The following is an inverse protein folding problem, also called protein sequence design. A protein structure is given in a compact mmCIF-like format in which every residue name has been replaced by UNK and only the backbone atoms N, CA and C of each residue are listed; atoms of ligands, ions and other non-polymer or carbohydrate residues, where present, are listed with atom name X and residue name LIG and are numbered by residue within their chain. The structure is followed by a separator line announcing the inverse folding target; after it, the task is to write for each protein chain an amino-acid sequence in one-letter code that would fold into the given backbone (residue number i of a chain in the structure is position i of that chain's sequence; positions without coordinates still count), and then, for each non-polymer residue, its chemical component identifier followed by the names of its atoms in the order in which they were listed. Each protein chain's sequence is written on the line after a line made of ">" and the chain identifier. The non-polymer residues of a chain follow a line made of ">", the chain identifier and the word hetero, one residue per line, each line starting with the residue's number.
data_IF_302675876476
#
_entry.id   IF_302675876476
#
_cell.length_a   1.000
_cell.length_b   1.000
_cell.length_c   1.000
_cell.angle_alpha   90.00
_cell.angle_beta   90.00
_cell.angle_gamma   90.00
#
_symmetry.space_group_name_H-M   'P 1'
#
loop_
_entity.id
_entity.type
_entity.pdbx_description
1 polymer ?
#
# COMPACT_ATOMS: atom_id res chain seq x y z
N UNK A 1 -21.64 18.54 1.02
CA UNK A 1 -20.49 17.61 1.57
C UNK A 1 -19.05 18.25 1.73
N UNK A 2 -18.63 18.55 -0.03
CA UNK A 2 -17.22 19.37 0.35
C UNK A 2 -17.23 20.78 0.69
N UNK A 3 -18.11 21.32 -0.01
CA UNK A 3 -18.91 22.86 0.48
C UNK A 3 -18.84 23.32 1.79
N UNK A 4 -19.46 22.07 2.72
CA UNK A 4 -19.70 21.80 4.11
C UNK A 4 -18.41 22.07 4.63
N UNK A 5 -17.37 20.90 4.32
CA UNK A 5 -16.13 20.94 4.83
C UNK A 5 -15.49 22.07 4.48
N UNK A 6 -15.57 23.05 3.65
CA UNK A 6 -14.38 24.13 3.20
C UNK A 6 -14.90 24.60 4.65
N UNK A 7 -16.42 25.59 4.50
CA UNK A 7 -16.69 26.31 5.18
C UNK A 7 -16.35 26.17 6.37
N UNK A 8 -16.13 24.78 7.04
CA UNK A 8 -15.90 24.81 8.82
C UNK A 8 -14.08 24.38 8.54
N UNK A 9 -13.87 24.71 7.98
CA UNK A 9 -11.92 24.43 8.08
C UNK A 9 -11.43 26.10 8.13
N UNK A 10 -10.82 25.98 9.50
CA UNK A 10 -10.56 27.74 9.87
C UNK A 10 -9.28 27.75 8.81
N UNK A 11 -8.36 26.66 8.73
CA UNK A 11 -7.48 26.80 8.05
C UNK A 11 -7.18 27.51 6.20
N UNK A 12 -8.88 27.18 5.84
CA UNK A 12 -8.98 27.72 4.58
C UNK A 12 -9.69 29.41 4.71
N UNK A 13 -8.58 30.13 4.30
CA UNK A 13 -9.07 31.61 4.64
C UNK A 13 -8.98 32.25 2.98
N UNK A 14 -9.90 32.98 3.23
CA UNK A 14 -9.89 33.66 2.25
C UNK A 14 -11.10 32.87 1.13
N UNK A 15 -11.01 33.40 -0.46
CA UNK A 15 -10.95 32.46 -1.66
C UNK A 15 -10.86 31.56 -1.73
N UNK A 16 -11.59 29.80 -1.82
CA UNK A 16 -10.71 28.40 -1.99
C UNK A 16 -11.10 28.51 -3.32
N UNK A 17 -9.73 27.83 -3.80
CA UNK A 17 -10.29 26.98 -5.39
C UNK A 17 -9.65 25.40 -4.80
N UNK A 18 -10.70 24.47 -5.48
CA UNK A 18 -10.24 22.77 -5.51
C UNK A 18 -9.89 22.43 -6.54
N UNK A 19 -8.87 22.02 -6.54
CA UNK A 19 -8.51 20.77 -7.60
C UNK A 19 -8.60 19.17 -7.45
N UNK A 20 -9.49 18.47 -8.29
CA UNK A 20 -8.98 17.28 -7.94
C UNK A 20 -7.84 16.90 -8.08
N UNK A 21 -7.44 15.88 -7.40
CA UNK A 21 -6.21 15.03 -7.37
C UNK A 21 -6.29 13.63 -7.89
N UNK A 22 -6.15 13.13 -9.87
CA UNK A 22 -6.34 11.97 -9.83
C UNK A 22 -5.99 11.03 -9.44
N UNK A 23 -5.92 9.39 -9.80
CA UNK A 23 -5.11 8.57 -9.45
C UNK A 23 -5.21 7.70 -8.55
N UNK A 24 -6.18 8.29 -7.66
CA UNK A 24 -7.18 7.50 -6.35
C UNK A 24 -7.92 6.77 -7.48
N UNK A 25 -8.04 5.23 -7.07
CA UNK A 25 -9.03 4.77 -7.02
C UNK A 25 -10.56 4.76 -5.91
N UNK A 26 -9.64 4.49 -4.52
CA UNK A 26 -10.95 4.15 -3.78
C UNK A 26 -11.31 5.67 -3.25
N UNK A 27 -10.86 7.04 -2.49
CA UNK A 27 -10.95 7.89 -1.86
C UNK A 27 -11.11 9.46 -2.77
N UNK A 28 -11.65 10.15 -2.22
CA UNK A 28 -12.31 11.70 -3.04
C UNK A 28 -11.10 12.30 -2.37
N UNK A 29 -9.73 12.66 -3.24
CA UNK A 29 -8.42 13.50 -2.70
C UNK A 29 -8.76 15.12 -3.37
N UNK A 30 -8.54 15.86 -2.99
CA UNK A 30 -8.40 17.18 -3.46
C UNK A 30 -7.40 17.71 -3.34
N UNK A 31 -6.75 18.81 -3.80
CA UNK A 31 -5.88 19.85 -3.62
C UNK A 31 -6.97 21.30 -3.14
N UNK A 32 -6.40 21.78 -1.84
CA UNK A 32 -7.06 23.50 -1.77
C UNK A 32 -6.38 24.13 -1.70
N UNK A 33 -6.84 25.19 -2.38
CA UNK A 33 -5.95 26.37 -2.49
C UNK A 33 -6.69 27.17 -1.77
N UNK A 34 -6.10 28.24 -0.61
CA UNK A 34 -6.70 29.26 -0.15
C UNK A 34 -5.46 30.05 0.95
N UNK A 35 -6.06 31.14 0.91
CA UNK A 35 -5.08 32.24 1.44
C UNK A 35 -3.88 32.09 1.13
N UNK A 36 -3.55 31.82 -0.07
CA UNK A 36 -1.76 31.97 -0.68
C UNK A 36 -1.47 30.64 -0.28
N UNK A 37 -2.00 29.62 0.77
CA UNK A 37 -1.13 28.48 0.66
C UNK A 37 -2.13 27.30 -0.02
N UNK A 38 -1.12 26.04 0.39
CA UNK A 38 -2.35 24.81 -0.32
C UNK A 38 -2.22 23.89 0.91
N UNK A 39 -3.59 23.11 1.11
CA UNK A 39 -3.52 21.84 1.09
C UNK A 39 -4.05 20.48 0.86
N UNK A 40 -4.03 19.58 1.24
CA UNK A 40 -4.89 17.92 0.20
C UNK A 40 -6.29 18.10 1.46
N UNK A 41 -7.21 18.01 0.87
CA UNK A 41 -8.36 17.58 1.84
C UNK A 41 -8.71 16.21 1.21
N UNK A 42 -8.36 14.99 1.85
CA UNK A 42 -9.09 13.38 1.74
C UNK A 42 -10.19 13.20 2.53
N UNK A 43 -10.96 12.66 1.70
CA UNK A 43 -12.82 11.84 1.99
C UNK A 43 -12.56 11.22 2.01
N UNK A 44 -12.78 10.22 3.02
CA UNK A 44 -12.85 8.70 3.27
C UNK A 44 -14.21 8.53 2.40
N UNK A 45 -14.40 7.07 1.86
CA UNK A 45 -15.78 6.47 1.09
C UNK A 45 -15.82 5.43 1.62
N UNK A 46 -17.11 5.34 2.73
CA UNK A 46 -17.46 4.12 3.39
C UNK A 46 -17.83 3.34 2.24
N UNK A 47 -18.30 3.24 1.13
CA UNK A 47 -18.11 2.19 0.30
C UNK A 47 -17.01 1.15 -0.17
N UNK A 48 -15.70 1.95 0.06
CA UNK A 48 -14.19 1.53 -0.14
C UNK A 48 -14.46 0.33 1.16
N UNK A 49 -14.38 0.89 2.64
CA UNK A 49 -14.23 -0.33 3.78
C UNK A 49 -15.50 -1.30 3.32
N UNK A 50 -16.95 -0.82 3.27
CA UNK A 50 -17.77 -1.97 3.71
C UNK A 50 -17.29 -2.92 2.03
N UNK A 51 -16.67 -2.85 0.59
CA UNK A 51 -16.02 -3.50 -0.19
C UNK A 51 -15.06 -4.34 0.13
N UNK A 52 -14.37 -4.38 1.71
CA UNK A 52 -13.64 -4.69 1.89
C UNK A 52 -12.14 -4.59 1.11
N UNK A 53 -12.01 -3.17 0.90
CA UNK A 53 -10.57 -3.00 -0.03
C UNK A 53 -9.97 -1.56 1.17
N UNK A 54 -10.66 -1.46 2.16
CA UNK A 54 -9.80 -0.61 2.96
C UNK A 54 -9.61 -1.25 4.41
N UNK A 55 -9.20 -0.49 5.34
CA UNK A 55 -9.41 -0.44 6.55
C UNK A 55 -10.33 0.11 7.29
N UNK A 56 -10.99 0.05 8.71
CA UNK A 56 -12.28 0.81 9.09
C UNK A 56 -11.67 2.23 8.86
N UNK A 57 -12.29 3.27 8.73
CA UNK A 57 -12.17 4.60 8.35
C UNK A 57 -11.43 5.25 9.38
N UNK A 58 -11.91 4.69 10.60
CA UNK A 58 -11.34 5.76 12.13
C UNK A 58 -10.01 4.75 12.60
N UNK A 59 -9.97 3.57 11.71
CA UNK A 59 -8.31 3.07 11.72
C UNK A 59 -7.40 4.14 10.97
N UNK A 60 -7.87 4.07 9.52
CA UNK A 60 -6.79 4.98 8.59
C UNK A 60 -6.73 6.27 8.95
N UNK A 61 -7.74 6.94 9.48
CA UNK A 61 -7.92 8.66 10.19
C UNK A 61 -6.23 8.22 11.36
N UNK A 62 -7.15 7.08 12.47
CA UNK A 62 -5.56 7.23 13.35
C UNK A 62 -4.43 6.88 12.78
N UNK A 63 -4.63 6.21 11.76
CA UNK A 63 -2.76 5.47 11.74
C UNK A 63 -2.14 6.40 10.87
N UNK A 64 -3.31 7.47 9.96
CA UNK A 64 -2.17 8.60 9.32
C UNK A 64 -1.91 9.85 10.02
N UNK A 65 -2.88 9.41 11.37
CA UNK A 65 -1.84 10.63 12.38
C UNK A 65 -0.79 10.24 13.46
N UNK A 66 -1.15 8.95 13.31
CA UNK A 66 0.27 8.34 13.66
C UNK A 66 1.75 8.44 13.31
N UNK A 67 1.33 8.15 11.94
CA UNK A 67 1.87 8.36 10.34
C UNK A 67 2.72 9.50 10.24
N UNK A 68 1.83 10.68 10.44
CA UNK A 68 1.85 11.98 10.67
C UNK A 68 3.27 12.54 11.66
N UNK A 69 3.14 11.88 12.95
CA UNK A 69 3.89 12.24 13.85
C UNK A 69 5.47 11.79 13.84
N UNK A 70 5.55 10.32 12.76
CA UNK A 70 6.71 9.95 12.59
C UNK A 70 7.52 10.87 11.63
N UNK A 71 7.09 12.14 10.72
CA UNK A 71 7.82 12.47 10.01
C UNK A 71 7.53 11.91 8.26
N UNK A 72 6.92 10.52 8.30
CA UNK A 72 8.03 10.00 7.06
C UNK A 72 6.14 10.64 5.84
N UNK A 73 4.96 10.55 6.76
CA UNK A 73 3.88 11.24 6.10
C UNK A 73 3.84 12.61 6.41
N UNK A 74 3.20 13.11 5.32
CA UNK A 74 2.33 14.58 5.43
C UNK A 74 1.60 14.55 6.73
N UNK A 75 1.93 16.25 7.27
CA UNK A 75 1.33 16.41 8.79
C UNK A 75 -0.10 16.34 8.63
N UNK A 76 -0.49 15.95 9.29
CA UNK A 76 -2.36 15.97 9.99
C UNK A 76 -2.50 17.46 10.44
N UNK A 77 -3.30 18.48 9.29
CA UNK A 77 -3.48 19.83 10.04
C UNK A 77 -4.67 19.68 10.93
N UNK A 78 -6.09 19.11 10.27
CA UNK A 78 -7.43 18.82 11.16
C UNK A 78 -7.64 17.43 10.37
N UNK A 79 -8.32 17.12 11.80
CA UNK A 79 -9.38 15.86 11.21
C UNK A 79 -10.79 15.90 11.56
N UNK A 80 -11.28 15.86 10.87
CA UNK A 80 -12.96 16.08 10.51
C UNK A 80 -14.10 14.29 11.05
N UNK A 81 -14.23 14.37 11.94
CA UNK A 81 -14.41 12.87 11.79
C UNK A 81 -15.75 12.20 11.46
N UNK A 82 -16.60 13.18 11.89
CA UNK A 82 -18.36 13.58 11.43
C UNK A 82 -18.34 13.34 9.59
N UNK A 83 -17.47 13.25 9.25
CA UNK A 83 -17.09 14.28 7.53
C UNK A 83 -16.68 12.49 7.32
N UNK A 84 -15.76 11.98 7.83
CA UNK A 84 -14.56 11.29 7.31
C UNK A 84 -13.33 11.90 6.93
N UNK A 85 -13.27 13.04 7.26
CA UNK A 85 -12.03 13.38 6.59
C UNK A 85 -10.82 14.00 7.54
N UNK A 86 -9.82 14.56 6.61
CA UNK A 86 -8.91 14.80 6.92
C UNK A 86 -8.43 15.97 6.29
N UNK A 87 -8.05 17.03 6.98
CA UNK A 87 -6.80 17.90 6.04
C UNK A 87 -5.43 17.71 6.54
N UNK A 88 -4.45 17.79 5.09
CA UNK A 88 -3.58 17.20 5.74
C UNK A 88 -2.34 18.62 4.76
N UNK A 89 -1.21 18.62 5.20
CA UNK A 89 -0.07 19.47 4.91
C UNK A 89 0.16 19.35 2.98
N UNK A 90 -0.02 20.23 2.11
CA UNK A 90 0.59 19.90 0.74
C UNK A 90 2.15 19.27 0.70
N UNK A 91 2.34 18.23 0.69
CA UNK A 91 3.87 18.51 -0.01
C UNK A 91 4.13 18.41 -1.25
N UNK A 92 5.16 19.94 -1.03
CA UNK A 92 5.85 20.12 -2.72
C UNK A 92 6.77 19.45 -2.78
N UNK A 93 6.47 18.25 -3.55
CA UNK A 93 7.27 17.82 -4.27
C UNK A 93 6.77 16.97 -5.39
N UNK A 94 7.79 15.95 -6.37
CA UNK A 94 7.02 14.84 -7.08
C UNK A 94 6.57 13.91 -6.93
N UNK A 95 5.16 13.70 -7.38
CA UNK A 95 4.86 11.88 -7.29
C UNK A 95 5.92 11.60 -7.81
N UNK A 96 6.23 10.20 -7.59
CA UNK A 96 7.03 8.87 -8.20
C UNK A 96 6.18 8.02 -8.84
N UNK A 97 6.36 8.08 -10.09
CA UNK A 97 5.70 7.06 -11.14
C UNK A 97 7.04 5.44 -11.06
N UNK A 98 6.68 4.57 -11.70
CA UNK A 98 7.47 2.80 -11.53
C UNK A 98 8.64 3.22 -12.05
N UNK A 99 8.82 3.83 -12.79
CA UNK A 99 10.04 4.18 -13.26
C UNK A 99 11.62 5.40 -12.57
N UNK A 100 10.98 5.91 -11.68
CA UNK A 100 11.27 6.71 -10.90
C UNK A 100 11.93 5.87 -9.73
N UNK A 101 11.06 5.19 -9.04
CA UNK A 101 11.71 4.10 -8.13
C UNK A 101 13.16 3.30 -7.98
N UNK A 102 13.60 2.90 -8.98
CA UNK A 102 15.04 2.41 -8.78
C UNK A 102 16.09 3.39 -8.81
N UNK A 103 15.74 4.62 -8.49
CA UNK A 103 16.64 5.50 -8.42
C UNK A 103 16.80 6.31 -7.33
N UNK A 104 15.80 6.02 -6.59
CA UNK A 104 14.89 6.28 -4.92
C UNK A 104 15.43 5.33 -3.66
N UNK A 105 15.62 4.21 -3.93
CA UNK A 105 15.62 2.85 -3.24
C UNK A 105 16.04 3.42 -2.17
N UNK A 106 16.83 3.91 -1.17
CA UNK A 106 17.76 4.55 -0.23
C UNK A 106 16.81 5.39 0.53
N UNK A 107 16.12 6.68 -0.35
CA UNK A 107 15.17 7.55 -0.04
C UNK A 107 13.61 7.13 0.54
N UNK A 108 13.32 6.08 0.32
CA UNK A 108 11.90 5.06 -0.03
C UNK A 108 12.29 4.12 1.62
N UNK A 109 13.53 3.59 1.25
CA UNK A 109 14.03 2.47 2.58
C UNK A 109 14.20 3.74 3.67
N UNK A 110 14.38 5.01 3.83
CA UNK A 110 14.60 5.57 4.62
C UNK A 110 13.21 6.24 5.24
N UNK A 111 12.55 6.35 3.88
CA UNK A 111 10.54 6.46 4.49
C UNK A 111 10.48 5.57 5.05
N UNK A 112 10.35 4.62 5.20
CA UNK A 112 9.98 3.09 5.54
C UNK A 112 10.04 2.53 7.21
N UNK A 113 11.99 2.99 7.16
CA UNK A 113 12.02 2.92 8.96
C UNK A 113 11.50 4.17 9.09
N UNK A 114 11.24 5.36 9.01
CA UNK A 114 10.94 6.28 9.91
C UNK A 114 9.42 5.95 10.06
N UNK A 115 8.51 5.28 9.22
CA UNK A 115 7.02 4.93 9.46
C UNK A 115 7.38 3.61 11.13
N UNK A 116 8.24 2.96 10.22
CA UNK A 116 8.17 1.96 10.93
C UNK A 116 8.45 2.02 12.32
N UNK A 117 9.46 2.74 12.85
CA UNK A 117 10.02 3.53 14.23
C UNK A 117 8.66 4.10 15.06
N UNK A 118 7.42 4.46 14.05
CA UNK A 118 6.75 5.55 14.88
C UNK A 118 5.92 3.98 15.71
N UNK A 119 4.69 4.90 16.74
CA UNK A 119 4.03 4.24 17.50
C UNK A 119 3.16 2.88 16.98
N UNK A 120 2.97 2.04 17.19
CA UNK A 120 1.95 1.06 16.84
C UNK A 120 0.82 1.15 16.39
N UNK A 121 0.20 1.26 15.83
CA UNK A 121 -0.97 1.07 14.80
C UNK A 121 -1.56 0.05 15.61
N UNK A 122 -3.34 0.86 15.87
CA UNK A 122 -4.11 -0.01 16.22
C UNK A 122 -4.97 -1.30 15.79
N UNK A 123 -4.11 -1.58 15.06
CA UNK A 123 -5.34 -2.84 13.72
C UNK A 123 -3.61 -3.47 13.63
N UNK A 124 -3.86 -4.78 13.15
CA UNK A 124 -2.71 -5.62 12.02
C UNK A 124 -3.34 -5.91 10.68
N UNK A 125 -2.53 -6.27 10.02
CA UNK A 125 -2.21 -6.52 8.69
C UNK A 125 -1.61 -7.55 8.50
N UNK A 126 -2.43 -8.71 7.57
CA UNK A 126 -1.51 -10.25 7.23
C UNK A 126 -2.38 -10.53 5.57
N UNK A 127 -1.29 -10.50 5.31
CA UNK A 127 -1.26 -10.66 3.46
C UNK A 127 -2.09 -11.65 3.09
N UNK A 128 -2.22 -12.92 3.83
CA UNK A 128 -2.51 -14.30 3.83
C UNK A 128 -4.21 -14.64 4.65
N UNK A 129 -4.42 -13.28 5.40
CA UNK A 129 -6.21 -13.20 5.71
C UNK A 129 -6.48 -12.34 4.50
N UNK A 130 -5.96 -11.37 4.11
CA UNK A 130 -6.36 -10.55 3.22
C UNK A 130 -6.64 -11.21 1.82
N UNK A 131 -5.68 -12.42 1.50
CA UNK A 131 -5.96 -13.20 0.61
C UNK A 131 -7.23 -14.49 0.79
N UNK A 132 -7.26 -14.44 2.04
CA UNK A 132 -8.48 -15.32 2.40
C UNK A 132 -9.83 -14.49 1.89
N UNK A 133 -9.89 -12.98 2.70
CA UNK A 133 -11.19 -12.54 2.39
C UNK A 133 -11.36 -11.93 1.00
N UNK A 134 -10.55 -12.11 -0.07
CA UNK A 134 -10.56 -11.48 -1.58
C UNK A 134 -11.25 -12.96 -1.97
N UNK A 135 -10.90 -14.25 -1.59
CA UNK A 135 -11.22 -15.05 -2.14
C UNK A 135 -12.77 -15.27 -2.16
N UNK A 136 -13.40 -15.49 -0.53
CA UNK A 136 -14.16 -15.30 -0.44
C UNK A 136 -15.17 -14.20 -0.77
N UNK A 137 -14.72 -12.79 -0.69
CA UNK A 137 -15.24 -12.01 -1.83
C UNK A 137 -15.86 -12.36 -3.30
N UNK A 138 -14.95 -13.13 -3.86
CA UNK A 138 -15.08 -13.46 -5.23
C UNK A 138 -16.23 -14.69 -5.21
N UNK A 139 -16.22 -15.36 -4.46
CA UNK A 139 -16.61 -16.46 -4.00
C UNK A 139 -18.51 -16.13 -3.62
N UNK A 140 -18.63 -15.30 -2.78
CA UNK A 140 -20.07 -15.06 -2.69
C UNK A 140 -20.61 -13.55 -3.18
N UNK A 141 -20.24 -13.56 -4.33
CA UNK A 141 -19.90 -12.59 -5.73
C UNK A 141 -20.30 -12.66 -6.93
N UNK A 142 -19.73 -14.25 -7.12
CA UNK A 142 -19.92 -14.81 -8.20
C UNK A 142 -18.76 -14.21 -8.90
N UNK A 143 -17.13 -13.55 -8.86
CA UNK A 143 -16.46 -12.77 -9.43
C UNK A 143 -15.81 -13.71 -10.57
N UNK A 144 -15.70 -14.56 -10.03
CA UNK A 144 -14.44 -16.06 -10.86
C UNK A 144 -13.15 -15.30 -9.84
N UNK A 145 -12.29 -16.59 -10.53
CA UNK A 145 -10.85 -16.63 -10.30
C UNK A 145 -9.82 -16.84 -11.34
N UNK A 146 -9.25 -16.13 -11.50
CA UNK A 146 -8.26 -16.56 -12.87
C UNK A 146 -7.75 -17.61 -12.83
N UNK A 147 -7.28 -18.34 -14.52
CA UNK A 147 -7.13 -19.41 -14.71
C UNK A 147 -5.68 -20.12 -13.74
N UNK A 148 -6.02 -21.38 -13.34
CA UNK A 148 -4.83 -22.00 -12.48
C UNK A 148 -4.84 -21.24 -11.30
N UNK A 149 -4.79 -20.29 -10.84
CA UNK A 149 -4.98 -19.82 -9.21
C UNK A 149 -5.40 -20.60 -8.08
N UNK A 150 -6.57 -21.32 -8.14
CA UNK A 150 -6.73 -22.22 -7.24
C UNK A 150 -5.94 -23.30 -6.99
N UNK A 151 -5.17 -23.64 -7.84
CA UNK A 151 -4.17 -24.73 -8.33
C UNK A 151 -2.70 -24.21 -7.36
N UNK A 152 -2.93 -23.34 -6.85
CA UNK A 152 -1.35 -22.48 -6.51
C UNK A 152 -1.74 -22.21 -4.96
N UNK A 153 -2.96 -22.65 -4.67
CA UNK A 153 -3.30 -22.36 -3.31
C UNK A 153 -2.45 -23.20 -2.26
N UNK A 154 -2.30 -24.20 -2.31
CA UNK A 154 -1.70 -25.40 -1.79
C UNK A 154 -0.15 -24.82 -1.70
N UNK A 155 0.34 -24.15 -2.87
CA UNK A 155 2.01 -23.68 -2.78
C UNK A 155 1.98 -22.47 -1.31
N UNK A 156 0.76 -21.84 -1.89
CA UNK A 156 0.51 -20.31 -1.14
C UNK A 156 0.60 -20.70 0.77
N UNK A 157 0.32 -21.75 0.61
CA UNK A 157 -0.12 -22.52 1.73
C UNK A 157 1.37 -22.69 2.59
N UNK A 158 2.36 -23.14 1.77
CA UNK A 158 3.60 -23.85 2.43
C UNK A 158 4.18 -22.55 2.00
N UNK A 159 3.94 -21.36 2.03
CA UNK A 159 4.95 -19.86 1.74
C UNK A 159 4.61 -19.79 2.77
N UNK A 160 2.60 -19.27 3.44
CA UNK A 160 2.76 -19.21 4.59
C UNK A 160 3.63 -19.63 6.13
N UNK A 161 3.15 -20.93 5.78
CA UNK A 161 4.35 -22.10 6.69
C UNK A 161 5.36 -21.71 6.98
N UNK A 162 6.27 -21.42 5.86
CA UNK A 162 7.71 -20.66 5.82
C UNK A 162 7.81 -19.90 6.89
N UNK A 163 6.90 -18.55 5.95
CA UNK A 163 7.48 -17.39 6.84
C UNK A 163 6.99 -17.03 8.36
N UNK A 164 6.01 -17.99 8.60
CA UNK A 164 5.64 -18.33 10.48
C UNK A 164 6.87 -18.95 10.96
N UNK A 165 7.21 -19.67 10.41
CA UNK A 165 8.55 -20.50 10.85
C UNK A 165 9.30 -19.70 11.92
N UNK A 166 9.50 -18.51 11.53
CA UNK A 166 10.63 -17.63 11.99
C UNK A 166 10.22 -16.03 12.47
N UNK A 167 8.86 -16.00 12.80
CA UNK A 167 8.43 -14.81 12.63
C UNK A 167 9.22 -13.40 13.28
N UNK A 168 9.17 -12.11 12.28
CA UNK A 168 9.43 -10.76 12.67
C UNK A 168 8.90 -10.17 13.55
N UNK A 169 9.49 -9.15 14.87
CA UNK A 169 8.08 -8.04 15.44
C UNK A 169 7.31 -7.45 14.29
N UNK A 170 6.70 -7.06 14.33
CA UNK A 170 5.54 -6.20 13.68
C UNK A 170 5.69 -5.17 14.07
N UNK A 171 5.70 -4.17 12.72
CA UNK A 171 5.93 -2.99 13.07
C UNK A 171 4.65 -2.09 12.40
N UNK A 172 4.55 -0.56 12.62
CA UNK A 172 3.39 -0.11 12.10
C UNK A 172 3.66 0.18 10.15
N UNK A 173 3.15 -0.64 9.71
CA UNK A 173 3.52 -0.41 7.94
C UNK A 173 2.01 -0.02 6.93
N UNK A 174 2.71 0.40 5.78
CA UNK A 174 1.95 0.84 4.88
C UNK A 174 0.85 0.06 4.37
N UNK A 175 1.54 -1.05 3.99
CA UNK A 175 0.90 -2.82 3.37
C UNK A 175 0.17 -1.76 2.08
N UNK A 176 1.02 -1.02 1.18
CA UNK A 176 0.43 -0.39 -0.10
C UNK A 176 1.21 0.59 -0.89
N UNK A 177 2.72 0.29 -0.99
CA UNK A 177 3.07 1.03 -1.21
C UNK A 177 3.26 1.23 -2.96
N UNK A 178 2.67 1.63 -3.53
CA UNK A 178 2.75 1.71 -5.26
C UNK A 178 3.36 3.30 -5.24
N UNK A 179 4.14 3.17 -6.76
CA UNK A 179 4.86 4.61 -6.72
C UNK A 179 4.28 5.89 -6.62
N UNK A 180 2.51 5.96 -6.92
CA UNK A 180 1.95 7.33 -6.48
C UNK A 180 1.54 7.64 -5.31
N UNK A 181 2.22 6.55 -4.31
CA UNK A 181 2.01 6.62 -2.56
C UNK A 181 3.63 7.72 -2.18
N UNK A 182 4.53 7.47 -3.29
CA UNK A 182 5.94 8.58 -2.60
C UNK A 182 5.63 9.80 -3.37
N UNK A 183 5.91 10.71 -2.86
CA UNK A 183 6.23 12.07 -3.01
C UNK A 183 7.57 12.28 -3.11
N UNK A 184 8.44 12.71 -3.97
CA UNK A 184 10.14 13.11 -3.43
C UNK A 184 10.22 14.72 -3.35
N UNK A 185 10.95 15.01 -1.81
CA UNK A 185 11.01 16.30 -1.94
C UNK A 185 12.64 16.27 -1.77
N UNK A 186 13.00 16.55 -2.81
CA UNK A 186 14.74 16.69 -3.66
C UNK A 186 14.94 15.46 -2.85
N UNK A 187 15.92 14.92 -1.93
CA UNK A 187 16.38 13.51 -1.43
C UNK A 187 15.47 12.79 -0.61
N UNK A 188 14.76 13.69 -0.22
CA UNK A 188 13.22 12.90 0.88
C UNK A 188 12.62 12.41 0.09
N UNK A 189 12.20 10.97 0.67
CA UNK A 189 10.78 10.33 0.09
C UNK A 189 9.40 11.01 1.39
N UNK A 190 8.39 11.13 0.97
CA UNK A 190 6.89 11.01 1.93
C UNK A 190 6.42 10.39 1.71
N UNK A 191 5.54 9.47 2.67
CA UNK A 191 4.65 8.11 2.32
C UNK A 191 2.87 9.01 2.22
N UNK A 192 2.19 8.95 1.39
CA UNK A 192 0.37 8.86 1.45
C UNK A 192 0.13 7.93 1.19
N UNK A 193 -1.29 8.26 1.46
CA UNK A 193 -1.86 7.14 1.18
C UNK A 193 -2.63 5.83 2.40
N UNK A 194 -2.40 5.98 3.84
CA UNK A 194 -2.65 4.92 4.58
C UNK A 194 -4.00 4.22 4.32
N UNK A 195 -4.51 3.76 3.63
CA UNK A 195 -5.97 3.56 3.19
C UNK A 195 -5.71 1.69 3.92
N UNK A 196 -4.65 0.95 3.67
CA UNK A 196 -4.06 -0.41 3.89
C UNK A 196 -3.15 -0.59 5.35
N UNK A 197 -3.15 0.48 6.06
CA UNK A 197 -2.17 0.36 7.11
C UNK A 197 -2.48 -0.14 8.31
N UNK A 198 -1.45 -1.11 8.72
CA UNK A 198 -1.43 -2.05 10.14
C UNK A 198 -0.57 -2.11 10.36
N UNK A 199 -0.07 -2.70 11.97
CA UNK A 199 1.09 -3.57 12.12
C UNK A 199 1.33 -5.06 11.65
N UNK A 200 1.91 -5.29 10.71
CA UNK A 200 2.80 -5.92 9.66
C UNK A 200 4.09 -6.22 9.69
N UNK A 201 4.52 -7.65 9.17
CA UNK A 201 5.99 -8.06 9.01
C UNK A 201 6.67 -6.80 7.60
N UNK A 202 7.42 -6.10 8.41
CA UNK A 202 8.21 -4.95 7.40
C UNK A 202 9.30 -5.76 6.53
N UNK A 203 9.65 -6.71 5.77
CA UNK A 203 9.40 -7.82 4.56
C UNK A 203 8.64 -7.70 3.66
N UNK A 204 7.41 -7.40 4.24
CA UNK A 204 5.77 -7.67 3.54
C UNK A 204 5.95 -6.15 2.80
N UNK A 205 5.92 -5.04 4.15
CA UNK A 205 6.00 -3.88 2.78
C UNK A 205 7.43 -3.22 1.83
N UNK A 206 8.42 -4.24 2.18
CA UNK A 206 9.68 -4.14 1.25
C UNK A 206 9.53 -4.76 -0.49
N UNK A 207 8.12 -6.30 0.06
CA UNK A 207 8.09 -7.27 -0.79
C UNK A 207 6.87 -6.70 -1.73
N UNK A 208 6.31 -5.57 -1.28
CA UNK A 208 4.95 -5.14 -2.08
C UNK A 208 5.56 -3.73 -2.33
N UNK A 209 6.44 -3.22 -2.21
CA UNK A 209 7.24 -1.96 -3.36
C UNK A 209 7.71 -2.59 -4.19
N UNK A 210 8.87 -3.75 -4.21
CA UNK A 210 9.13 -4.56 -5.31
C UNK A 210 8.66 -4.87 -6.24
N UNK A 211 7.19 -5.31 -5.92
CA UNK A 211 6.19 -6.18 -7.31
C UNK A 211 5.31 -5.14 -7.75
N UNK A 212 5.09 -3.66 -7.05
CA UNK A 212 4.62 -2.67 -7.56
C UNK A 212 5.52 -1.90 -8.17
N UNK A 213 6.57 -2.10 -8.04
CA UNK A 213 8.02 -1.12 -8.77
C UNK A 213 8.17 -1.88 -9.81
N UNK A 214 8.08 -2.55 -10.00
CA UNK A 214 8.77 -3.98 -10.82
C UNK A 214 10.09 -4.23 -11.34
N UNK A 215 10.58 -4.11 -9.70
CA UNK A 215 11.95 -4.53 -9.63
C UNK A 215 12.56 -5.77 -9.93
N UNK A 216 13.49 -5.91 -10.50
CA UNK A 216 14.70 -7.05 -10.69
C UNK A 216 15.05 -7.48 -9.22
N UNK A 217 15.48 -8.45 -9.14
CA UNK A 217 16.69 -9.43 -8.32
C UNK A 217 17.19 -8.71 -7.72
N UNK A 218 18.54 -7.75 -8.45
CA UNK A 218 19.21 -6.42 -7.89
C UNK A 218 18.52 -5.53 -7.30
N UNK A 219 17.75 -4.87 -7.87
CA UNK A 219 16.46 -3.98 -7.41
C UNK A 219 15.82 -4.30 -6.37
N UNK A 220 15.66 -5.53 -5.93
CA UNK A 220 14.96 -6.40 -4.57
C UNK A 220 16.33 -6.20 -3.42
N UNK A 221 17.34 -6.42 -4.01
CA UNK A 221 18.19 -6.72 -3.10
C UNK A 221 18.71 -5.45 -2.57
N UNK A 222 19.00 -3.93 -3.33
CA UNK A 222 19.32 -3.00 -2.93
C UNK A 222 18.25 -2.61 -2.04
N UNK A 223 17.10 -2.67 -2.35
CA UNK A 223 15.76 -1.84 -1.48
C UNK A 223 15.80 -2.47 -0.35
N UNK A 224 16.28 -4.40 0.05
CA UNK A 224 16.13 -4.73 1.30
C UNK A 224 17.76 -4.30 1.99
N UNK A 225 18.74 -4.29 1.17
CA UNK A 225 19.83 -3.73 1.48
C UNK A 225 19.97 -2.36 2.00
N UNK A 226 19.07 -1.73 1.26
CA UNK A 226 19.11 -0.27 1.42
C UNK A 226 18.18 0.06 3.32
N UNK A 227 17.11 -0.87 3.28
CA UNK A 227 16.38 -0.83 4.57
C UNK A 227 17.03 -1.29 5.44
N UNK A 228 17.64 -2.62 5.72
CA UNK A 228 17.98 -3.44 6.74
C UNK A 228 19.72 -3.13 6.89
N UNK A 229 20.19 -3.10 5.27
CA UNK A 229 21.56 -2.33 5.58
C UNK A 229 22.06 -3.31 4.76
N UNK A 230 23.12 -3.01 4.17
CA UNK A 230 24.02 -3.86 3.06
C UNK A 230 24.77 -5.38 3.23
N UNK A 231 24.83 -5.51 4.67
CA UNK A 231 25.68 -6.65 5.24
C UNK A 231 24.34 -7.98 5.98
N UNK A 232 23.15 -7.83 4.76
CA UNK A 232 21.79 -8.59 6.16
C UNK A 232 22.02 -10.11 5.47
N UNK A 233 21.38 -10.92 6.41
CA UNK A 233 21.05 -11.90 6.39
C UNK A 233 20.41 -12.59 4.93
N UNK A 234 20.69 -13.39 4.52
CA UNK A 234 20.22 -14.32 3.52
C UNK A 234 18.70 -14.12 3.68
N UNK A 235 18.18 -15.06 4.91
CA UNK A 235 16.85 -14.82 5.20
C UNK A 235 15.52 -13.82 5.02
N UNK A 236 16.20 -12.37 5.58
CA UNK A 236 15.70 -11.58 4.93
C UNK A 236 15.11 -11.19 3.58
N UNK A 237 16.32 -11.02 3.12
CA UNK A 237 16.25 -11.26 1.55
C UNK A 237 15.16 -12.00 0.98
N UNK A 238 15.53 -13.43 1.57
CA UNK A 238 14.28 -14.47 1.42
C UNK A 238 13.05 -14.42 1.27
N UNK A 239 12.50 -13.20 2.89
CA UNK A 239 11.38 -13.19 3.23
C UNK A 239 10.98 -12.23 2.43
N UNK A 240 11.36 -11.04 1.98
CA UNK A 240 11.08 -10.06 0.88
C UNK A 240 10.69 -10.80 -0.12
N UNK A 241 11.24 -11.49 -1.15
CA UNK A 241 11.34 -12.01 -2.15
C UNK A 241 10.09 -12.99 -2.11
N UNK A 242 9.62 -13.41 -1.21
CA UNK A 242 8.50 -14.57 -0.66
C UNK A 242 7.20 -13.54 -0.88
N UNK A 243 7.38 -12.61 -0.04
CA UNK A 243 6.80 -11.56 0.52
C UNK A 243 5.73 -10.44 -1.20
N UNK A 244 7.11 -10.31 -1.97
CA UNK A 244 6.98 -9.96 -2.96
C UNK A 244 5.74 -11.08 -4.58
N UNK A 245 5.67 -11.95 -4.01
CA UNK A 245 5.31 -13.53 -4.22
C UNK A 245 3.91 -12.84 -3.95
N UNK A 246 3.60 -13.23 -3.13
CA UNK A 246 2.62 -13.28 -2.44
C UNK A 246 1.82 -11.56 -2.44
N UNK A 247 1.96 -10.60 -2.51
CA UNK A 247 1.61 -9.29 -2.70
C UNK A 247 1.20 -9.10 -3.96
N UNK A 248 2.11 -10.10 -5.43
CA UNK A 248 1.45 -10.24 -6.71
C UNK A 248 0.23 -11.38 -7.09
N UNK A 249 0.48 -12.46 -6.00
CA UNK A 249 -1.12 -13.12 -5.98
C UNK A 249 -2.24 -12.80 -4.80
N UNK A 250 -2.01 -12.20 -4.41
CA UNK A 250 -3.29 -11.66 -3.52
C UNK A 250 -4.09 -10.07 -4.09
N UNK A 251 -2.84 -9.34 -4.81
CA UNK A 251 -3.70 -8.05 -5.60
C UNK A 251 -3.81 -8.23 -6.49
N UNK A 252 -3.20 -9.28 -7.23
CA UNK A 252 -4.42 -9.91 -8.47
C UNK A 252 -5.98 -10.19 -8.49
N UNK A 253 -6.25 -10.49 -7.15
CA UNK A 253 -7.94 -10.67 -6.79
C UNK A 253 -7.98 -9.29 -6.43
N UNK A 254 -7.52 -8.42 -6.03
CA UNK A 254 -7.79 -6.68 -5.34
C UNK A 254 -8.85 -6.15 -6.98
N UNK A 255 -7.88 -6.48 -8.02
CA UNK A 255 -8.54 -5.94 -9.06
C UNK A 255 -10.08 -6.47 -9.48
N UNK A 256 -10.27 -7.75 -9.19
CA UNK A 256 -11.20 -8.95 -9.36
C UNK A 256 -12.48 -8.36 -8.53
N UNK A 257 -11.88 -7.55 -7.09
CA UNK A 257 -13.23 -7.31 -6.23
C UNK A 257 -13.30 -5.98 -6.33
N UNK A 258 -12.38 -5.17 -6.91
CA UNK A 258 -12.38 -3.99 -7.31
C UNK A 258 -13.36 -3.43 -8.52
N UNK A 259 -12.94 -4.31 -9.23
CA UNK A 259 -14.61 -4.05 -10.39
C UNK A 259 -15.47 -4.69 -10.35
N UNK A 260 -15.77 -5.94 -9.64
CA UNK A 260 -16.56 -6.37 -9.48
C UNK A 260 -17.71 -5.92 -8.18
N UNK A 261 -17.15 -5.02 -7.46
CA UNK A 261 -17.95 -4.29 -5.98
C UNK A 261 -18.08 -2.81 -6.36
N UNK A 262 -17.02 -2.03 -7.19
CA UNK A 262 -17.20 -0.78 -6.92
C UNK A 262 -16.94 -0.22 -8.64
N UNK A 263 -18.02 -0.66 -9.69
CA UNK A 263 -18.22 -0.48 -10.82
C UNK A 263 -18.45 1.00 -10.85
N UNK A 264 -17.81 1.52 -12.38
CA UNK A 264 -18.14 2.61 -12.66
C UNK A 264 -17.14 3.84 -11.58
N UNK A 265 -15.78 3.64 -10.99
CA UNK A 265 -15.30 4.70 -10.10
C UNK A 265 -14.14 4.85 -11.63
N UNK A 266 -14.12 4.50 -12.28
CA UNK A 266 -12.38 5.46 -13.41
C UNK A 266 -13.20 4.14 -14.83
N UNK A 267 -13.45 4.55 -15.60
CA UNK A 267 -13.94 4.45 -16.83
C UNK A 267 -13.24 4.15 -17.83
N UNK A 268 -11.92 4.54 -17.85
CA UNK A 268 -10.26 3.97 -19.19
C UNK A 268 -9.39 3.03 -18.56
N UNK A 269 -9.65 2.86 -17.26
CA UNK A 269 -9.03 1.76 -15.78
C UNK A 269 -9.45 0.49 -16.79
N UNK A 270 -8.21 -0.48 -16.77
CA UNK A 270 -8.32 -1.89 -17.66
C UNK A 270 -8.05 -3.01 -16.24
N UNK A 271 -8.75 -3.11 -15.18
CA UNK A 271 -8.52 -4.04 -13.98
C UNK A 271 -8.42 -5.33 -14.29
N UNK A 272 -9.06 -5.95 -15.94
CA UNK A 272 -8.93 -7.02 -15.56
C UNK A 272 -7.50 -7.38 -16.81
N UNK A 273 -6.83 -6.27 -17.42
CA UNK A 273 -5.13 -6.48 -18.20
C UNK A 273 -4.47 -6.18 -16.78
N UNK A 274 -4.92 -5.40 -15.73
CA UNK A 274 -3.59 -5.55 -14.20
C UNK A 274 -3.58 -6.39 -13.83
N UNK A 275 -5.06 -7.04 -13.14
CA UNK A 275 -5.13 -8.24 -12.46
C UNK A 275 -4.06 -9.88 -13.25
N UNK A 276 -4.49 -9.52 -14.84
CA UNK A 276 -4.07 -10.84 -15.58
C UNK A 276 -2.30 -10.64 -15.73
N UNK A 277 -1.54 -9.48 -15.79
CA UNK A 277 -0.33 -8.70 -15.81
C UNK A 277 -0.15 -9.66 -14.06
N UNK A 278 -0.54 -8.62 -13.14
CA UNK A 278 0.03 -9.06 -11.75
C UNK A 278 0.25 -10.61 -11.50
N UNK A 279 -1.10 -11.69 -12.12
CA UNK A 279 -1.19 -12.99 -12.54
C UNK A 279 -0.19 -13.35 -13.04
N UNK A 280 0.37 -13.03 -13.80
CA UNK A 280 1.53 -13.96 -14.94
C UNK A 280 2.81 -13.92 -13.84
N UNK A 281 2.84 -12.22 -13.28
CA UNK A 281 4.23 -12.23 -12.50
C UNK A 281 4.33 -13.28 -11.34
N UNK A 282 2.93 -13.68 -10.53
CA UNK A 282 2.80 -14.44 -9.81
C UNK A 282 3.13 -15.66 -10.09
N UNK A 283 2.66 -16.26 -10.96
CA UNK A 283 2.92 -17.29 -11.67
C UNK A 283 4.19 -17.95 -12.26
N UNK A 284 5.17 -16.99 -12.51
CA UNK A 284 6.47 -16.89 -12.64
C UNK A 284 7.13 -17.29 -11.73
N UNK A 285 6.76 -16.62 -10.47
CA UNK A 285 7.49 -16.51 -9.36
C UNK A 285 7.36 -17.95 -8.06
N UNK A 286 5.95 -18.35 -9.04
CA UNK A 286 5.52 -19.74 -7.99
C UNK A 286 6.54 -21.19 -8.91
N UNK A 287 6.54 -20.79 -9.86
CA UNK A 287 6.94 -21.78 -10.82
C UNK A 287 8.64 -21.41 -10.70
N UNK A 288 9.22 -20.36 -10.12
CA UNK A 288 10.42 -20.38 -10.46
C UNK A 288 11.45 -21.28 -9.55
N UNK A 289 12.27 -22.48 -10.36
CA UNK A 289 13.09 -23.50 -9.70
C UNK A 289 13.53 -23.05 -8.12
N UNK A 290 14.17 -22.15 -8.11
CA UNK A 290 14.51 -21.52 -6.75
C UNK A 290 14.01 -21.06 -5.53
N UNK A 291 12.46 -21.45 -5.57
CA UNK A 291 11.23 -21.30 -5.00
C UNK A 291 11.33 -22.15 -3.61
N UNK A 292 11.89 -23.42 -3.97
CA UNK A 292 12.19 -24.44 -3.05
C UNK A 292 13.36 -23.60 -2.09
N UNK A 293 14.72 -23.35 -2.39
CA UNK A 293 15.34 -22.65 -1.62
C UNK A 293 14.93 -21.30 -1.08
N UNK A 294 14.18 -20.45 -1.48
CA UNK A 294 14.11 -19.39 -0.80
C UNK A 294 12.72 -19.85 0.10
N UNK A 295 11.92 -20.73 0.20
CA UNK A 295 11.40 -21.55 1.37
C UNK A 295 11.70 -22.28 2.68
N UNK A 296 13.51 -23.10 2.17
CA UNK A 296 14.01 -23.27 3.44
C UNK A 296 15.19 -22.73 3.72
N UNK A 297 15.86 -21.37 3.08
CA UNK A 297 16.48 -20.26 3.75
C UNK A 297 15.78 -19.53 4.49
N UNK A 298 14.32 -19.13 4.18
CA UNK A 298 13.62 -18.67 5.63
C UNK A 298 13.42 -19.27 6.91
N UNK A 299 12.97 -20.29 6.41
CA UNK A 299 13.10 -21.51 7.98
C UNK A 299 14.31 -21.22 8.84
N UNK A 300 15.32 -20.95 8.19
CA UNK A 300 17.09 -21.12 8.56
C UNK A 300 16.94 -20.24 9.98
#
# INVERSE_FOLDING_TARGET
>A
MLDEIVAKVPEFAGPVELTVIKGGLSHRVVRVDAGGDRFVLRVLDPAVTAAGLGVPMDQEIANTVLAAETGAGPRVLRVLPEQHALVLEYVDGVTLSVADVPARLDGIAAACRQLHAGRPFGNTFDIFEKLAEFLALCDRNDLGLPDGYADQLPLVARIREALAARPLPRVPCHNDLLAENFIAEGDRVRIVDYQLSGQNDPCFELGDIAAEALLDADGVARLAGAYFGRERSQQLLARVRLYLTMSNVTWTLWFRVHSGLLDGREVDFDYAAESAAKWGRALSDLGDPGLGELLDTVRR
#
